data_IF_192872853007
#
_entry.id   IF_192872853007
#
_cell.length_a   1.000
_cell.length_b   1.000
_cell.length_c   1.000
_cell.angle_alpha   90.00
_cell.angle_beta   90.00
_cell.angle_gamma   90.00
#
_symmetry.space_group_name_H-M   'P 1'
#
loop_
_entity.id
_entity.type
_entity.pdbx_description
1 polymer ?
#
# COMPACT_ATOMS: atom_id res chain seq x y z
N UNK A 1 30.23 -47.88 14.13
CA UNK A 1 30.43 -46.70 14.54
C UNK A 1 31.12 -45.78 14.30
N UNK A 2 30.53 -44.80 14.38
CA UNK A 2 30.57 -43.45 14.11
C UNK A 2 29.85 -42.48 13.60
N UNK A 3 28.82 -41.86 14.44
CA UNK A 3 27.28 -40.75 13.94
C UNK A 3 28.19 -39.69 13.56
N UNK A 4 27.12 -38.89 13.02
CA UNK A 4 26.94 -37.66 11.96
C UNK A 4 27.83 -36.48 13.03
N UNK A 5 27.63 -35.59 12.24
CA UNK A 5 26.69 -34.57 12.11
C UNK A 5 25.97 -34.29 10.65
N UNK A 6 24.96 -34.08 10.96
CA UNK A 6 23.70 -33.26 10.06
C UNK A 6 23.82 -31.93 9.70
N UNK A 7 24.27 -30.89 8.60
CA UNK A 7 24.11 -29.55 8.33
C UNK A 7 23.56 -28.99 7.50
N UNK A 8 21.83 -29.00 8.19
CA UNK A 8 21.44 -27.48 7.84
C UNK A 8 21.04 -27.27 9.03
N UNK A 9 20.49 -25.58 8.66
CA UNK A 9 19.31 -25.36 9.32
C UNK A 9 19.22 -24.19 8.07
N UNK A 10 17.82 -24.45 7.56
CA UNK A 10 17.24 -23.44 6.87
C UNK A 10 17.05 -22.36 7.81
N UNK A 11 17.30 -21.48 8.04
CA UNK A 11 17.11 -19.70 8.75
C UNK A 11 16.10 -19.29 7.73
N UNK A 12 15.02 -19.52 8.37
CA UNK A 12 14.05 -18.81 7.92
C UNK A 12 14.09 -17.75 8.75
N UNK A 13 14.54 -16.71 7.96
CA UNK A 13 14.36 -15.09 8.71
C UNK A 13 13.14 -15.16 8.99
N UNK A 14 12.93 -15.12 10.47
CA UNK A 14 11.57 -14.83 10.93
C UNK A 14 11.81 -13.15 10.64
N UNK A 15 10.91 -13.02 9.96
CA UNK A 15 10.73 -11.43 9.59
C UNK A 15 10.61 -10.44 10.83
N UNK A 16 11.29 -9.49 11.27
CA UNK A 16 11.28 -8.69 12.20
C UNK A 16 10.21 -8.11 12.14
N UNK A 17 9.04 -8.16 12.49
CA UNK A 17 7.61 -7.09 12.83
C UNK A 17 7.78 -6.19 13.51
N UNK A 18 8.03 -5.10 12.81
CA UNK A 18 8.24 -3.65 12.87
C UNK A 18 6.78 -3.14 13.55
N UNK A 19 6.35 -3.06 14.68
CA UNK A 19 5.55 -2.32 15.08
C UNK A 19 5.71 -1.20 15.76
N UNK A 20 4.83 -0.21 15.31
CA UNK A 20 5.02 1.36 15.58
C UNK A 20 2.96 1.48 15.56
N UNK A 21 2.91 2.38 16.58
CA UNK A 21 1.48 3.43 16.71
C UNK A 21 1.19 4.77 15.80
N UNK A 22 0.84 4.27 14.77
CA UNK A 22 0.14 5.76 14.15
C UNK A 22 -1.43 6.09 14.46
N UNK A 23 -1.52 6.82 15.15
CA UNK A 23 -2.94 7.55 15.29
C UNK A 23 -3.20 8.77 14.02
N UNK A 24 -4.57 8.61 13.59
CA UNK A 24 -5.36 9.44 13.09
C UNK A 24 -4.90 11.05 13.30
N UNK A 25 -4.56 11.35 14.61
CA UNK A 25 -4.01 12.57 14.99
C UNK A 25 -2.65 13.20 14.38
N UNK A 26 -1.86 11.87 14.42
CA UNK A 26 -0.51 11.72 13.75
C UNK A 26 -0.12 12.23 11.90
N UNK A 27 -1.91 11.56 11.52
CA UNK A 27 -2.05 11.97 10.23
C UNK A 27 -3.18 12.89 9.96
N UNK A 28 -2.63 14.22 9.72
CA UNK A 28 -3.94 15.26 9.56
C UNK A 28 -5.10 14.51 8.36
N UNK A 29 -6.42 15.05 9.02
CA UNK A 29 -7.00 14.32 8.11
C UNK A 29 -7.77 12.75 7.39
N UNK A 30 -6.81 11.95 8.01
CA UNK A 30 -6.48 10.87 7.80
C UNK A 30 -8.20 10.15 7.97
N UNK A 31 -9.29 10.63 8.98
CA UNK A 31 -10.19 10.26 9.14
C UNK A 31 -11.23 10.74 8.09
N UNK A 32 -10.82 12.29 7.68
CA UNK A 32 -12.16 13.05 6.37
C UNK A 32 -11.42 11.99 5.39
N UNK A 33 -10.42 11.57 4.63
CA UNK A 33 -10.23 10.56 3.46
C UNK A 33 -10.94 9.54 3.53
N UNK A 34 -10.77 8.42 4.84
CA UNK A 34 -11.07 7.78 4.93
C UNK A 34 -13.10 7.25 4.78
N UNK A 35 -13.56 8.59 5.36
CA UNK A 35 -14.41 8.70 5.57
C UNK A 35 -15.45 7.67 7.01
N UNK A 36 -16.79 8.33 7.08
CA UNK A 36 -17.84 7.91 7.98
C UNK A 36 -17.61 5.84 8.47
N UNK A 37 -17.59 5.37 7.37
CA UNK A 37 -17.41 3.77 7.67
C UNK A 37 -16.02 2.95 7.33
N UNK A 38 -15.27 3.42 7.85
CA UNK A 38 -13.04 3.30 7.81
C UNK A 38 -13.67 2.76 9.32
N UNK A 39 -12.92 1.59 9.19
CA UNK A 39 -12.94 1.12 10.66
C UNK A 39 -11.35 0.84 11.28
N UNK A 40 -10.82 1.51 10.78
CA UNK A 40 -9.31 1.83 11.47
C UNK A 40 -8.22 1.31 10.80
N UNK A 41 -8.25 0.33 9.67
CA UNK A 41 -7.25 -0.27 9.05
C UNK A 41 -6.87 0.57 8.08
N UNK A 42 -5.13 0.28 8.05
CA UNK A 42 -4.91 1.07 7.04
C UNK A 42 -3.51 0.14 6.17
N UNK A 43 -2.99 0.44 5.43
CA UNK A 43 -1.39 -0.25 4.62
C UNK A 43 -0.57 1.04 4.72
N UNK A 44 0.34 0.36 4.69
CA UNK A 44 1.98 1.28 4.88
C UNK A 44 2.87 0.77 3.66
N UNK A 45 2.98 1.74 2.71
CA UNK A 45 4.11 1.53 2.10
C UNK A 45 5.16 2.66 2.06
N UNK A 46 6.78 1.89 2.14
CA UNK A 46 7.63 1.91 2.74
C UNK A 46 8.58 2.51 1.30
N UNK A 47 8.93 3.89 1.12
CA UNK A 47 10.08 4.12 0.21
C UNK A 47 10.94 4.89 0.12
N UNK A 48 12.35 3.89 0.28
CA UNK A 48 13.72 4.72 -0.05
C UNK A 48 13.92 5.28 -1.54
N UNK A 49 14.13 6.27 -0.94
CA UNK A 49 14.81 7.55 -2.75
C UNK A 49 15.58 6.82 -2.57
N UNK A 50 16.78 7.05 -2.02
CA UNK A 50 18.28 6.88 -1.77
C UNK A 50 18.06 8.55 -1.80
N UNK A 51 17.96 9.53 -1.87
CA UNK A 51 18.31 10.60 -2.22
C UNK A 51 17.99 11.60 -0.66
N UNK A 52 16.99 10.91 -0.10
CA UNK A 52 16.35 11.39 1.59
C UNK A 52 17.31 10.52 2.46
N UNK A 53 17.90 10.90 3.85
CA UNK A 53 18.38 9.98 4.87
C UNK A 53 17.34 9.70 5.57
N UNK A 54 15.83 9.55 5.02
CA UNK A 54 14.78 8.81 5.64
C UNK A 54 13.88 7.83 4.42
N UNK A 55 13.20 7.04 4.83
CA UNK A 55 12.56 6.40 4.73
C UNK A 55 11.00 7.55 4.83
N UNK A 56 10.65 7.15 3.18
CA UNK A 56 8.90 8.22 3.26
C UNK A 56 8.02 6.53 3.30
N UNK A 57 7.43 6.88 4.05
CA UNK A 57 6.37 5.73 4.30
C UNK A 57 4.54 6.62 3.96
N UNK A 58 4.16 5.91 2.90
CA UNK A 58 2.37 6.04 2.84
C UNK A 58 2.08 5.59 3.23
N UNK A 59 0.79 6.46 4.23
CA UNK A 59 -0.33 5.82 4.88
C UNK A 59 -0.99 5.87 3.56
N UNK A 60 -2.49 4.81 3.76
CA UNK A 60 -3.37 4.49 2.54
C UNK A 60 -4.54 3.97 3.11
N UNK A 61 -5.89 5.16 3.63
CA UNK A 61 -6.97 4.32 4.56
C UNK A 61 -7.70 2.96 4.04
N UNK A 62 -7.50 1.62 4.26
CA UNK A 62 -8.18 0.34 3.61
C UNK A 62 -9.70 0.81 3.32
N UNK A 63 -10.11 0.61 1.92
CA UNK A 63 -11.67 0.32 2.44
C UNK A 63 -12.52 -0.63 1.74
N UNK A 64 -13.36 -1.36 2.48
CA UNK A 64 -13.77 -2.61 2.53
C UNK A 64 -15.33 -2.11 1.48
N UNK A 65 -14.87 -3.13 0.59
CA UNK A 65 -15.49 -3.22 -0.73
C UNK A 65 -16.63 -4.36 -0.92
N UNK A 66 -18.20 -4.22 -0.71
CA UNK A 66 -18.73 -5.64 -0.99
C UNK A 66 -18.60 -7.05 0.58
N UNK A 67 -17.87 -6.57 1.80
CA UNK A 67 -17.68 -7.39 2.62
C UNK A 67 -16.47 -7.96 2.47
N UNK A 68 -15.81 -8.41 1.08
CA UNK A 68 -15.25 -9.21 0.63
C UNK A 68 -13.81 -8.57 -0.21
N UNK A 69 -13.63 -7.65 -0.45
CA UNK A 69 -12.54 -6.73 -1.31
C UNK A 69 -12.13 -5.99 -0.12
N UNK A 70 -11.04 -5.63 0.07
CA UNK A 70 -10.05 -4.52 0.60
C UNK A 70 -9.33 -3.59 -0.17
N UNK A 71 -9.22 -2.21 -0.31
CA UNK A 71 -8.36 -1.76 -1.10
C UNK A 71 -7.88 -0.74 -0.53
N UNK A 72 -7.09 -0.13 -0.84
CA UNK A 72 -6.45 1.29 -0.94
C UNK A 72 -5.88 1.48 -1.65
N UNK A 73 -5.67 3.11 -2.30
CA UNK A 73 -5.17 3.69 -3.04
C UNK A 73 -3.74 4.31 -2.51
N UNK A 74 -2.55 4.11 -2.88
CA UNK A 74 -1.22 4.47 -2.37
C UNK A 74 -0.61 5.87 -3.47
N UNK A 75 -1.40 5.80 -4.84
CA UNK A 75 -0.95 6.91 -5.75
C UNK A 75 0.26 6.65 -5.97
N UNK A 76 0.91 7.71 -6.02
CA UNK A 76 2.11 7.91 -7.29
C UNK A 76 3.46 7.54 -6.04
N UNK A 77 3.60 6.05 -5.59
CA UNK A 77 4.78 6.05 -5.08
C UNK A 77 5.95 6.05 -4.86
N UNK A 78 6.52 7.15 -6.18
CA UNK A 78 7.95 7.53 -6.67
C UNK A 78 8.20 8.66 -6.01
N UNK A 79 6.80 9.78 -5.39
CA UNK A 79 6.54 10.71 -4.84
C UNK A 79 6.66 10.82 -3.74
N UNK A 80 7.30 12.05 -2.89
CA UNK A 80 6.80 12.65 -1.82
C UNK A 80 5.37 12.35 -1.27
N UNK A 81 4.66 13.03 -1.93
CA UNK A 81 3.51 13.24 -1.58
C UNK A 81 2.54 12.12 -2.58
N UNK A 82 2.62 10.70 -2.46
CA UNK A 82 2.08 9.87 -3.82
C UNK A 82 0.52 9.90 -3.22
N UNK A 83 -0.04 10.06 -2.55
CA UNK A 83 -1.40 10.03 -1.86
C UNK A 83 -2.03 11.39 -2.35
N UNK A 84 -1.38 12.74 -2.43
CA UNK A 84 -2.15 13.57 -3.48
C UNK A 84 -1.62 13.57 -4.58
N UNK A 85 -1.49 12.69 -5.30
CA UNK A 85 -1.44 12.15 -6.75
C UNK A 85 -2.76 12.25 -7.05
N UNK A 86 -3.43 11.65 -6.06
CA UNK A 86 -5.25 11.12 -6.15
C UNK A 86 -6.08 11.97 -6.36
N UNK A 87 -6.93 12.47 -7.10
CA UNK A 87 -8.03 13.40 -7.25
C UNK A 87 -8.99 12.70 -6.85
N UNK A 88 -9.53 11.08 -7.59
CA UNK A 88 -11.13 10.86 -7.52
C UNK A 88 -10.29 9.41 -6.80
N UNK A 89 -11.53 8.20 -6.05
CA UNK A 89 -11.25 7.70 -5.99
C UNK A 89 -13.14 6.75 -5.49
N UNK A 90 -12.91 6.00 -6.82
CA UNK A 90 -15.07 5.44 -6.27
C UNK A 90 -14.85 3.81 -6.89
N UNK A 91 -15.98 3.07 -6.03
CA UNK A 91 -15.88 1.89 -6.73
C UNK A 91 -17.46 1.20 -7.13
N UNK A 92 -18.02 0.83 -8.32
CA UNK A 92 -19.15 0.42 -8.85
C UNK A 92 -18.86 -0.68 -8.92
N UNK A 93 -19.12 -1.33 -10.01
CA UNK A 93 -18.40 -2.51 -10.93
C UNK A 93 -17.21 -2.57 -11.15
N UNK A 94 -16.85 -1.64 -11.26
CA UNK A 94 -14.46 -1.42 -11.29
C UNK A 94 -14.73 -0.83 -9.85
N UNK A 95 -13.24 -0.59 -9.80
CA UNK A 95 -12.40 0.28 -8.77
C UNK A 95 -12.08 0.70 -9.78
N UNK A 96 -12.20 2.45 -9.75
CA UNK A 96 -11.83 3.97 -10.69
C UNK A 96 -11.32 5.00 -9.57
N UNK A 97 -9.80 4.93 -10.15
CA UNK A 97 -9.25 5.87 -9.46
C UNK A 97 -8.71 7.01 -10.56
N UNK A 98 -9.09 8.15 -10.42
CA UNK A 98 -8.16 9.20 -11.50
C UNK A 98 -7.15 10.31 -9.99
N UNK A 99 -6.49 9.71 -10.67
CA UNK A 99 -4.98 10.51 -10.45
C UNK A 99 -4.10 11.66 -11.82
N UNK A 100 -3.40 12.60 -11.06
CA UNK A 100 -2.69 13.35 -11.93
C UNK A 100 -1.28 13.27 -11.54
N UNK A 101 -0.32 13.18 -13.06
CA UNK A 101 0.61 13.24 -12.86
C UNK A 101 1.13 12.02 -13.42
N UNK A 102 2.61 11.67 -13.11
CA UNK A 102 3.02 9.94 -14.45
C UNK A 102 4.23 9.37 -13.73
N UNK A 103 3.85 7.84 -13.55
CA UNK A 103 5.10 7.25 -12.71
C UNK A 103 4.59 5.80 -12.28
N UNK A 104 4.43 5.25 -11.41
CA UNK A 104 4.48 3.69 -10.79
C UNK A 104 3.29 4.07 -9.79
N UNK A 105 1.77 3.45 -10.16
CA UNK A 105 1.24 3.86 -9.08
C UNK A 105 1.21 2.71 -8.18
N UNK A 106 0.99 2.87 -7.04
CA UNK A 106 0.42 1.41 -5.95
C UNK A 106 -0.57 1.43 -5.52
N UNK A 107 -0.85 0.37 -5.72
CA UNK A 107 -2.50 0.08 -5.03
C UNK A 107 -2.59 -1.37 -3.49
N UNK A 108 -2.99 -1.02 -2.45
CA UNK A 108 -3.50 -2.25 -1.64
C UNK A 108 -4.75 -2.67 -2.47
N UNK A 109 -4.46 -4.37 -2.53
CA UNK A 109 -5.53 -5.18 -2.70
C UNK A 109 -5.67 -6.48 -2.33
N UNK A 110 -6.86 -6.60 -1.42
CA UNK A 110 -6.67 -8.07 -1.14
C UNK A 110 -7.10 -9.37 -1.83
N UNK A 111 -7.59 -8.80 -3.18
CA UNK A 111 -7.51 -10.05 -3.85
C UNK A 111 -6.80 -9.36 -5.16
N UNK A 112 -6.08 -10.15 -6.10
CA UNK A 112 -5.43 -9.82 -7.12
C UNK A 112 -6.50 -9.40 -8.61
N UNK A 113 -6.38 -8.45 -8.76
CA UNK A 113 -7.44 -7.72 -9.81
C UNK A 113 -7.16 -8.90 -11.34
N UNK A 114 -8.62 -8.87 -11.62
CA UNK A 114 -8.91 -9.62 -13.09
C UNK A 114 -8.35 -8.86 -14.05
N UNK A 115 -8.45 -7.66 -14.37
CA UNK A 115 -7.93 -6.66 -15.39
C UNK A 115 -7.53 -5.59 -14.42
N UNK A 116 -6.52 -4.72 -15.31
CA UNK A 116 -6.63 -3.19 -14.99
C UNK A 116 -6.09 -2.55 -16.33
N UNK A 117 -6.80 -1.76 -16.79
CA UNK A 117 -6.59 -0.47 -17.43
C UNK A 117 -6.07 0.68 -17.04
N UNK A 118 -4.43 1.60 -17.74
CA UNK A 118 -4.03 2.79 -17.38
C UNK A 118 -4.37 3.04 -18.82
N UNK A 119 -4.20 4.78 -18.14
CA UNK A 119 -3.89 5.56 -19.51
C UNK A 119 -2.38 5.84 -19.58
N UNK A 120 -2.09 6.35 -20.58
CA UNK A 120 -0.81 6.43 -21.17
C UNK A 120 0.07 7.11 -19.97
N UNK A 121 -0.29 7.77 -19.25
CA UNK A 121 0.31 7.94 -18.05
C UNK A 121 1.11 7.34 -17.11
N UNK A 122 0.10 6.26 -16.56
CA UNK A 122 0.58 5.33 -15.62
C UNK A 122 0.97 4.13 -15.79
N UNK A 123 2.42 3.79 -15.45
CA UNK A 123 3.36 2.79 -16.32
C UNK A 123 3.36 1.87 -15.83
N UNK A 124 2.60 1.30 -14.36
CA UNK A 124 2.68 0.30 -13.60
C UNK A 124 1.85 0.32 -12.63
N UNK A 125 1.07 -0.94 -12.57
CA UNK A 125 0.33 -1.02 -11.17
C UNK A 125 1.08 -2.36 -10.18
N UNK A 126 1.09 -1.55 -8.69
CA UNK A 126 1.66 -2.71 -8.09
C UNK A 126 0.59 -3.32 -7.22
N UNK A 127 -0.30 -4.24 -6.73
CA UNK A 127 -0.80 -4.83 -6.00
C UNK A 127 0.35 -5.16 -4.91
N UNK A 128 0.04 -4.74 -3.38
CA UNK A 128 1.02 -4.94 -2.24
C UNK A 128 0.02 -5.41 -1.62
#
# INVERSE_FOLDING_TARGET
MKEAPDSSPNSTSTATQIMGHVIPLDVEFLEEIAGKTWNGDCTAYAFNSGVLECEIFTISPIKEIDEKLHFAPLGLIDMYNSGGAIEEFSCKETITIKARGSGRFGAYSSKKPSSFKSNENMRTFISI
#
